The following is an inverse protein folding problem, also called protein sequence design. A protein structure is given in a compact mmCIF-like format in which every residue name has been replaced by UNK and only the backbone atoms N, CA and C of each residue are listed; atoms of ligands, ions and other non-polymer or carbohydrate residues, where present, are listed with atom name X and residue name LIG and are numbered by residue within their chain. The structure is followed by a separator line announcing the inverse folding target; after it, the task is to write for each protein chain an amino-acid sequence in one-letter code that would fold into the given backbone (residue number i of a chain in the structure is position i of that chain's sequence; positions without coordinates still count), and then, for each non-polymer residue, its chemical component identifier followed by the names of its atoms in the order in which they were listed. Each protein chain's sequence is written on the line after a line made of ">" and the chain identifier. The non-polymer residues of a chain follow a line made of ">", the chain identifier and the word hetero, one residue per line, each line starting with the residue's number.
data_IF_359135537203
#
_entry.id   IF_359135537203
#
_cell.length_a   1.000
_cell.length_b   1.000
_cell.length_c   1.000
_cell.angle_alpha   90.00
_cell.angle_beta   90.00
_cell.angle_gamma   90.00
#
_symmetry.space_group_name_H-M   'P 1'
#
loop_
_entity.id
_entity.type
_entity.pdbx_description
1 polymer ?
#
# COMPACT_ATOMS: atom_id res chain seq x y z
N UNK A 1 5.92 25.37 -11.66
CA UNK A 1 6.57 24.95 -10.74
C UNK A 1 7.57 24.25 -11.66
N UNK A 2 9.10 24.07 -11.13
CA UNK A 2 10.33 24.16 -11.84
C UNK A 2 10.95 22.47 -10.99
N UNK A 3 11.28 21.55 -11.06
CA UNK A 3 12.23 20.51 -10.83
C UNK A 3 12.89 20.24 -11.41
N UNK A 4 14.01 19.08 -10.86
CA UNK A 4 14.72 18.26 -11.76
C UNK A 4 14.49 17.19 -10.95
N UNK A 5 14.16 15.28 -11.03
CA UNK A 5 14.58 14.63 -10.57
C UNK A 5 15.53 13.37 -11.19
N UNK A 6 15.98 12.79 -10.15
CA UNK A 6 16.60 11.57 -10.51
C UNK A 6 15.75 10.45 -11.10
N UNK A 7 15.53 9.85 -12.75
CA UNK A 7 14.89 8.95 -13.45
C UNK A 7 14.17 8.33 -12.81
N UNK A 8 14.95 6.93 -12.02
CA UNK A 8 14.92 5.49 -12.21
C UNK A 8 14.26 6.01 -10.35
N UNK A 9 14.90 6.31 -9.46
CA UNK A 9 14.14 6.45 -8.29
C UNK A 9 12.97 7.07 -7.89
N UNK A 10 12.86 8.28 -8.91
CA UNK A 10 10.94 9.07 -9.09
C UNK A 10 10.25 7.96 -9.92
N UNK A 11 10.53 7.05 -10.98
CA UNK A 11 10.17 5.93 -11.46
C UNK A 11 9.57 5.35 -10.61
N UNK A 12 10.39 4.64 -9.80
CA UNK A 12 10.05 3.37 -8.71
C UNK A 12 9.28 4.05 -7.50
N UNK A 13 8.95 5.09 -7.72
CA UNK A 13 8.35 5.59 -6.14
C UNK A 13 6.89 5.59 -6.59
N UNK A 14 6.90 6.49 -8.27
CA UNK A 14 5.74 6.53 -9.11
C UNK A 14 4.62 5.56 -9.21
N UNK A 15 5.60 4.27 -9.64
CA UNK A 15 5.05 2.87 -9.81
C UNK A 15 4.36 2.35 -8.83
N UNK A 16 5.00 2.42 -7.57
CA UNK A 16 4.04 1.99 -5.80
C UNK A 16 2.70 3.11 -5.56
N UNK A 17 3.04 4.39 -5.39
CA UNK A 17 2.36 5.44 -5.64
C UNK A 17 1.07 5.23 -6.44
N UNK A 18 0.89 4.85 -7.66
CA UNK A 18 -0.01 4.68 -8.86
C UNK A 18 -0.24 3.22 -8.96
N UNK A 19 0.21 2.22 -7.99
CA UNK A 19 -0.32 0.95 -7.77
C UNK A 19 -1.96 1.06 -6.98
N UNK A 20 -2.35 2.04 -6.25
CA UNK A 20 -3.38 2.37 -5.47
C UNK A 20 -4.24 3.13 -6.67
N UNK A 21 -4.32 3.65 -8.07
CA UNK A 21 -4.77 4.59 -8.44
C UNK A 21 -6.19 3.33 -9.10
N UNK A 22 -7.54 4.40 -9.32
CA UNK A 22 -8.47 3.15 -9.15
C UNK A 22 -8.52 3.44 -11.03
N UNK A 23 -9.17 2.41 -11.22
CA UNK A 23 -9.19 2.16 -12.78
C UNK A 23 -10.20 3.08 -13.25
N UNK A 24 -11.28 3.33 -12.10
CA UNK A 24 -12.49 3.77 -12.76
C UNK A 24 -13.19 4.47 -11.74
N UNK A 25 -12.22 5.62 -10.91
CA UNK A 25 -12.76 6.36 -10.33
C UNK A 25 -14.08 7.41 -10.08
N UNK A 26 -14.71 7.48 -9.34
CA UNK A 26 -15.74 8.19 -9.56
C UNK A 26 -15.23 10.10 -9.76
N UNK A 27 -14.06 9.89 -9.20
CA UNK A 27 -13.78 12.14 -9.66
C UNK A 27 -12.47 11.02 -10.84
N UNK A 28 -12.72 11.77 -11.77
CA UNK A 28 -11.43 11.65 -12.59
C UNK A 28 -9.83 12.60 -11.77
N UNK A 29 -9.95 13.39 -11.62
CA UNK A 29 -8.71 13.78 -10.82
C UNK A 29 -7.83 12.57 -9.64
N UNK A 30 -8.88 11.42 -9.20
CA UNK A 30 -8.42 10.26 -9.05
C UNK A 30 -7.72 9.65 -9.83
N UNK A 31 -7.74 9.63 -10.64
CA UNK A 31 -6.64 8.85 -11.48
C UNK A 31 -5.32 9.50 -11.76
N UNK A 32 -4.96 10.43 -11.20
CA UNK A 32 -3.47 10.70 -10.93
C UNK A 32 -2.83 10.92 -9.53
N UNK A 33 -1.35 10.72 -9.74
CA UNK A 33 -0.95 11.06 -8.84
C UNK A 33 -0.43 12.44 -8.65
N UNK A 34 -0.60 12.81 -7.24
CA UNK A 34 0.18 14.44 -6.92
C UNK A 34 1.47 14.10 -6.49
N UNK A 35 2.48 15.34 -7.12
CA UNK A 35 3.56 15.36 -7.27
C UNK A 35 3.36 16.98 -6.37
N UNK A 36 4.02 16.58 -5.14
CA UNK A 36 4.39 18.17 -4.26
C UNK A 36 5.87 18.46 -4.23
N UNK A 37 6.25 19.30 -4.86
CA UNK A 37 7.60 20.06 -5.15
C UNK A 37 7.97 20.40 -3.58
N UNK A 38 7.10 20.97 -2.67
CA UNK A 38 7.67 21.55 -1.28
C UNK A 38 8.18 20.69 -0.05
N UNK A 39 7.04 19.71 -0.39
CA UNK A 39 7.38 18.75 0.65
C UNK A 39 7.61 17.65 0.03
N UNK A 40 8.49 17.55 -1.33
CA UNK A 40 8.63 16.37 -1.94
C UNK A 40 8.45 15.20 -1.55
N UNK A 41 6.55 14.91 -2.35
CA UNK A 41 5.78 14.02 -2.22
C UNK A 41 5.03 13.27 -3.26
N UNK A 42 5.15 12.27 -3.52
CA UNK A 42 4.28 11.83 -3.94
C UNK A 42 2.83 11.23 -3.49
N UNK A 43 1.66 11.40 -4.09
CA UNK A 43 0.22 11.46 -2.99
C UNK A 43 -0.38 10.91 -4.00
N UNK A 44 -1.07 9.46 -3.73
CA UNK A 44 -2.12 9.23 -4.58
C UNK A 44 -3.56 8.80 -3.23
N UNK A 45 -4.70 8.71 -3.59
CA UNK A 45 -5.63 7.77 -2.86
C UNK A 45 -6.88 8.14 -3.71
N UNK A 46 -7.87 6.82 -3.51
CA UNK A 46 -9.24 6.64 -4.19
C UNK A 46 -10.48 7.00 -2.83
N UNK A 47 -9.87 7.76 -1.79
CA UNK A 47 -10.83 8.12 -0.39
C UNK A 47 -10.69 7.32 0.42
N UNK A 48 -10.19 5.95 0.12
CA UNK A 48 -10.58 4.50 1.52
C UNK A 48 -9.27 4.20 1.34
N UNK A 49 -8.13 4.09 0.82
CA UNK A 49 -6.92 3.89 0.55
C UNK A 49 -6.27 4.64 0.23
N UNK A 50 -4.92 5.96 0.92
CA UNK A 50 -4.08 6.62 0.78
C UNK A 50 -2.56 6.23 0.77
N UNK A 51 -1.25 6.49 -0.30
CA UNK A 51 -0.39 6.73 0.16
C UNK A 51 0.29 7.89 -0.26
N UNK A 52 1.23 8.08 0.19
CA UNK A 52 2.43 9.00 0.61
C UNK A 52 3.90 8.19 0.70
N UNK A 53 4.39 8.83 -0.62
CA UNK A 53 5.90 8.31 -0.76
C UNK A 53 6.68 9.66 -1.01
N UNK A 54 7.74 9.62 0.02
CA UNK A 54 8.56 10.98 0.34
C UNK A 54 9.94 10.09 -1.18
N UNK A 55 10.09 11.14 -1.51
CA UNK A 55 10.86 10.80 -3.04
C UNK A 55 12.04 12.53 -2.80
N UNK A 56 12.17 12.66 -1.70
CA UNK A 56 13.10 13.53 -1.47
C UNK A 56 14.63 13.25 -2.13
N UNK A 57 14.89 12.29 -2.10
CA UNK A 57 16.50 12.11 -2.38
C UNK A 57 16.31 11.63 -4.03
N UNK A 58 15.01 11.44 -4.66
CA UNK A 58 14.89 11.32 -5.81
C UNK A 58 15.08 13.07 -6.45
N UNK A 59 14.83 13.80 -5.91
CA UNK A 59 14.56 15.02 -6.10
C UNK A 59 15.82 16.08 -5.73
N UNK A 60 16.62 16.22 -7.18
CA UNK A 60 17.94 16.84 -7.24
C UNK A 60 18.25 18.47 -7.20
N UNK A 61 17.05 19.20 -7.52
CA UNK A 61 17.11 20.83 -7.51
C UNK A 61 15.45 21.04 -7.94
N UNK A 62 15.10 21.83 -7.15
CA UNK A 62 13.94 22.89 -6.91
C UNK A 62 13.77 24.13 -7.79
N UNK A 63 13.92 24.50 -8.68
CA UNK A 63 14.07 25.75 -9.31
C UNK A 63 12.95 26.71 -8.62
N UNK A 64 11.82 25.93 -8.91
CA UNK A 64 10.20 26.98 -8.20
C UNK A 64 9.00 26.04 -7.60
N UNK A 65 9.11 26.38 -6.28
CA UNK A 65 7.97 25.01 -5.99
C UNK A 65 6.59 24.94 -6.47
N UNK A 66 5.60 24.49 -5.74
CA UNK A 66 4.27 24.12 -6.35
C UNK A 66 3.80 22.44 -6.29
N UNK A 67 3.07 22.44 -7.48
CA UNK A 67 2.47 20.85 -7.43
C UNK A 67 1.91 20.50 -8.82
N UNK A 68 1.97 18.82 -9.33
CA UNK A 68 1.97 18.73 -10.73
C UNK A 68 0.99 17.31 -10.34
N UNK A 69 -0.04 17.25 -11.45
CA UNK A 69 -0.83 15.93 -11.47
C UNK A 69 -0.17 15.02 -12.80
N UNK A 70 0.19 14.18 -12.57
CA UNK A 70 0.86 13.40 -12.78
C UNK A 70 -0.03 11.84 -13.52
N UNK A 71 -0.55 11.69 -14.63
CA UNK A 71 -1.44 10.68 -15.06
C UNK A 71 -0.64 9.53 -15.47
N UNK A 72 -0.50 8.49 -14.16
CA UNK A 72 0.23 7.39 -14.82
C UNK A 72 0.35 6.71 -15.96
N UNK A 73 -0.54 6.29 -16.13
CA UNK A 73 -0.54 5.94 -17.74
C UNK A 73 0.03 6.66 -18.95
N UNK A 74 0.26 7.71 -18.99
CA UNK A 74 1.41 8.68 -19.90
C UNK A 74 2.66 8.79 -19.22
N UNK A 75 2.51 8.94 -18.09
CA UNK A 75 3.97 9.35 -17.33
C UNK A 75 4.93 8.36 -17.21
N UNK A 76 4.36 6.93 -17.06
CA UNK A 76 5.14 6.11 -16.51
C UNK A 76 5.75 5.06 -17.69
N UNK A 77 5.04 5.60 -19.15
CA UNK A 77 5.49 5.29 -20.19
C UNK A 77 6.64 5.85 -20.32
N UNK A 78 6.70 7.31 -20.31
CA UNK A 78 7.70 8.22 -20.69
C UNK A 78 8.71 8.12 -20.25
N UNK A 79 8.85 7.97 -18.73
CA UNK A 79 10.18 7.67 -17.83
C UNK A 79 10.68 6.35 -17.90
N UNK A 80 9.58 5.09 -18.73
CA UNK A 80 10.65 4.04 -18.93
C UNK A 80 11.82 3.82 -19.93
N UNK A 81 10.87 4.66 -21.01
CA UNK A 81 11.82 4.73 -22.38
C UNK A 81 12.57 5.47 -22.64
N UNK A 82 12.52 6.89 -22.09
CA UNK A 82 13.52 7.76 -22.00
C UNK A 82 14.90 7.49 -21.56
N UNK A 83 15.83 7.93 -22.35
CA UNK A 83 17.29 7.92 -21.63
C UNK A 83 17.84 8.75 -20.50
N UNK A 84 18.70 8.88 -20.20
CA UNK A 84 19.34 10.16 -19.29
C UNK A 84 18.99 9.47 -17.86
N UNK A 85 19.45 10.08 -17.06
CA UNK A 85 19.38 10.06 -15.43
C UNK A 85 18.76 11.04 -14.56
N UNK A 86 18.58 12.18 -15.40
CA UNK A 86 17.76 13.21 -15.18
C UNK A 86 16.47 13.34 -15.27
N UNK A 87 15.45 14.13 -15.19
CA UNK A 87 14.00 14.45 -15.97
C UNK A 87 13.76 15.96 -15.22
N UNK A 88 13.56 16.77 -16.19
CA UNK A 88 13.05 18.33 -15.57
C UNK A 88 11.61 17.83 -15.91
N UNK A 89 10.51 18.42 -14.82
CA UNK A 89 9.39 18.73 -14.85
C UNK A 89 8.72 20.15 -14.62
N UNK A 90 8.18 20.85 -15.42
CA UNK A 90 7.46 21.96 -15.64
C UNK A 90 6.22 22.28 -15.21
N UNK A 91 5.75 22.56 -14.75
CA UNK A 91 3.75 22.91 -14.68
C UNK A 91 4.39 24.69 -14.43
N UNK A 92 3.52 25.37 -16.02
CA UNK A 92 2.84 26.48 -16.43
C UNK A 92 1.52 26.33 -16.37
N UNK A 93 0.52 26.45 -17.57
CA UNK A 93 -0.42 26.37 -17.90
C UNK A 93 -0.46 24.59 -18.33
N UNK A 94 0.42 24.22 -18.20
CA UNK A 94 0.61 22.19 -18.62
C UNK A 94 1.47 21.77 -18.00
N UNK A 95 1.84 20.64 -17.96
CA UNK A 95 2.66 19.73 -17.87
C UNK A 95 3.37 19.36 -18.50
N UNK A 96 5.01 19.58 -18.33
CA UNK A 96 5.85 19.81 -19.58
C UNK A 96 6.94 18.76 -18.40
N UNK A 97 7.66 17.76 -19.17
CA UNK A 97 8.12 16.38 -18.83
C UNK A 97 9.22 16.90 -19.84
N UNK A 98 10.81 17.68 -19.45
CA UNK A 98 12.11 17.27 -20.68
C UNK A 98 12.54 16.31 -20.23
N UNK A 99 13.53 15.66 -21.18
CA UNK A 99 13.89 14.13 -21.11
C UNK A 99 15.35 14.27 -21.61
N UNK A 100 16.49 13.66 -21.67
CA UNK A 100 17.45 13.60 -23.26
C UNK A 100 16.93 13.17 -24.27
N UNK A 101 15.91 12.35 -24.28
CA UNK A 101 15.36 11.99 -25.79
C UNK A 101 14.35 12.66 -26.32
N UNK A 102 14.04 14.20 -25.76
CA UNK A 102 12.87 15.11 -25.91
C UNK A 102 12.17 15.16 -24.98
N UNK A 103 11.02 16.50 -25.49
CA UNK A 103 9.94 17.23 -24.25
C UNK A 103 8.49 16.42 -24.86
N UNK A 104 7.76 16.24 -23.54
CA UNK A 104 6.73 16.23 -23.66
C UNK A 104 5.69 17.23 -23.00
N UNK A 105 4.72 17.37 -23.45
CA UNK A 105 3.49 18.18 -23.01
C UNK A 105 2.15 17.97 -22.77
N UNK A 106 1.75 17.40 -21.81
CA UNK A 106 0.26 16.97 -21.01
C UNK A 106 -0.70 17.59 -20.64
N UNK A 107 -2.03 17.77 -21.05
CA UNK A 107 -2.93 18.22 -20.02
C UNK A 107 -3.01 17.62 -18.79
N UNK A 108 -3.11 18.63 -17.89
CA UNK A 108 -3.34 18.02 -16.23
C UNK A 108 -4.47 19.06 -16.01
N UNK A 109 -5.35 18.46 -14.94
CA UNK A 109 -6.36 19.12 -14.17
C UNK A 109 -6.04 20.05 -13.32
N UNK A 110 -6.79 20.89 -12.48
CA UNK A 110 -6.25 21.68 -11.27
C UNK A 110 -5.56 21.27 -10.16
N UNK A 111 -4.28 21.13 -9.77
CA UNK A 111 -3.90 20.17 -8.52
C UNK A 111 -4.37 20.57 -7.39
N UNK A 112 -4.90 22.01 -7.05
CA UNK A 112 -5.65 21.54 -6.19
C UNK A 112 -7.16 21.25 -5.58
N UNK A 113 -7.87 20.64 -7.16
CA UNK A 113 -8.44 19.75 -7.00
C UNK A 113 -8.34 18.23 -6.38
N UNK A 114 -7.17 18.32 -5.97
CA UNK A 114 -6.70 17.14 -5.32
C UNK A 114 -6.94 16.41 -3.98
N UNK A 115 -7.38 15.83 -3.45
CA UNK A 115 -8.40 15.75 -2.13
C UNK A 115 -6.46 15.79 -1.35
N UNK A 116 -6.82 16.30 -0.01
CA UNK A 116 -5.82 16.28 1.06
C UNK A 116 -5.20 15.00 1.67
N UNK A 117 -4.43 14.84 1.63
CA UNK A 117 -3.68 13.34 1.78
C UNK A 117 -2.88 13.62 3.11
N UNK A 118 -3.58 13.23 4.27
CA UNK A 118 -2.91 13.30 5.34
C UNK A 118 -2.89 11.96 5.87
N UNK A 119 -1.53 11.26 6.29
CA UNK A 119 -1.63 10.26 6.84
C UNK A 119 -1.13 10.63 8.63
N UNK A 120 -1.51 10.44 9.50
CA UNK A 120 -0.84 10.18 10.91
C UNK A 120 -0.73 8.88 11.24
N UNK A 121 1.04 8.93 11.07
CA UNK A 121 1.31 7.99 12.02
C UNK A 121 1.70 8.53 13.49
N UNK A 122 0.95 7.39 14.70
CA UNK A 122 0.51 7.90 15.80
C UNK A 122 2.49 7.26 16.55
N UNK A 123 2.24 7.80 17.57
CA UNK A 123 3.40 7.13 18.15
C UNK A 123 3.65 6.20 18.87
N UNK A 124 2.92 5.20 18.66
CA UNK A 124 1.72 3.65 19.10
C UNK A 124 2.28 3.04 17.76
N UNK A 125 3.32 2.64 17.28
CA UNK A 125 3.51 2.10 16.28
C UNK A 125 4.25 0.51 16.18
N UNK A 126 3.04 -0.65 16.16
CA UNK A 126 3.75 -1.83 15.84
C UNK A 126 4.86 -2.36 15.18
N UNK A 127 5.84 -2.39 15.35
CA UNK A 127 6.87 -2.77 14.44
C UNK A 127 6.49 -4.59 14.08
N UNK A 128 7.46 -4.94 12.48
CA UNK A 128 6.76 -6.21 12.15
C UNK A 128 7.95 -6.20 11.15
N UNK A 129 8.88 -7.65 11.17
CA UNK A 129 9.32 -7.86 9.97
C UNK A 129 8.93 -7.93 8.68
N UNK A 130 9.35 -7.08 7.49
CA UNK A 130 8.54 -7.15 6.42
C UNK A 130 7.97 -8.32 5.66
N UNK A 131 9.13 -8.76 6.08
CA UNK A 131 8.93 -10.56 5.04
C UNK A 131 8.09 -11.73 5.83
N UNK A 132 8.10 -11.42 7.56
CA UNK A 132 7.01 -12.10 7.89
C UNK A 132 5.12 -11.64 8.31
N UNK A 133 5.78 -10.37 7.31
CA UNK A 133 3.90 -9.90 7.48
C UNK A 133 3.37 -9.87 6.24
N UNK A 134 4.62 -10.35 4.81
CA UNK A 134 4.07 -10.17 3.58
C UNK A 134 3.35 -11.37 4.05
N UNK A 135 4.48 -12.72 4.54
CA UNK A 135 4.13 -14.40 4.66
C UNK A 135 2.89 -14.61 5.17
N UNK A 136 2.26 -13.49 6.03
CA UNK A 136 1.23 -13.79 7.14
C UNK A 136 0.03 -13.25 6.29
N UNK A 137 0.12 -12.53 5.38
CA UNK A 137 -0.82 -11.73 4.28
C UNK A 137 -0.75 -12.87 3.62
N UNK A 138 -0.25 -13.11 2.88
CA UNK A 138 -0.27 -14.31 1.15
C UNK A 138 -1.16 -15.79 2.35
N UNK A 139 -0.53 -16.11 3.26
CA UNK A 139 -1.18 -17.18 4.25
C UNK A 139 -2.43 -16.94 4.59
N UNK A 140 -2.93 -16.21 4.63
CA UNK A 140 -4.54 -15.57 4.79
C UNK A 140 -5.56 -15.16 3.97
N UNK A 141 -4.58 -13.98 2.97
CA UNK A 141 -5.58 -13.43 2.18
C UNK A 141 -6.59 -14.37 1.04
N UNK A 142 -6.04 -15.41 0.64
CA UNK A 142 -6.89 -16.27 0.00
C UNK A 142 -8.42 -16.62 0.60
N UNK A 143 -8.25 -16.66 1.90
CA UNK A 143 -9.67 -17.32 2.22
C UNK A 143 -10.61 -16.01 2.64
N UNK A 144 -10.20 -14.70 2.49
CA UNK A 144 -11.08 -14.03 2.50
C UNK A 144 -12.25 -13.94 1.47
N UNK A 145 -13.86 -13.68 1.72
CA UNK A 145 -14.65 -13.63 1.24
C UNK A 145 -15.05 -12.22 0.27
N UNK A 146 -14.85 -12.36 -0.82
CA UNK A 146 -14.81 -11.04 -1.66
C UNK A 146 -16.12 -10.80 -2.39
N UNK A 147 -17.38 -11.96 -2.62
CA UNK A 147 -18.18 -11.89 -3.12
C UNK A 147 -19.65 -11.86 -2.20
N UNK A 148 -19.32 -11.94 -0.74
CA UNK A 148 -20.33 -11.63 0.28
C UNK A 148 -21.30 -11.08 0.43
N UNK A 149 -22.69 -10.76 0.59
CA UNK A 149 -23.13 -9.40 1.26
C UNK A 149 -22.25 -9.07 2.87
N UNK A 150 -21.78 -10.23 3.28
CA UNK A 150 -20.81 -9.81 4.84
C UNK A 150 -19.73 -9.42 5.06
N UNK A 151 -19.55 -8.17 4.60
CA UNK A 151 -18.68 -7.44 4.14
C UNK A 151 -17.67 -7.31 5.43
N UNK A 152 -17.85 -7.78 6.75
CA UNK A 152 -16.46 -8.30 7.70
C UNK A 152 -15.52 -9.36 7.18
N UNK A 153 -16.23 -10.11 6.13
CA UNK A 153 -15.30 -11.29 5.97
C UNK A 153 -14.52 -11.04 4.42
N UNK A 154 -14.75 -9.62 4.15
CA UNK A 154 -13.85 -9.57 2.84
C UNK A 154 -12.68 -8.42 3.37
N UNK A 155 -12.13 -9.00 4.05
CA UNK A 155 -11.15 -8.71 4.73
C UNK A 155 -10.31 -9.76 5.72
N UNK A 156 -8.90 -9.39 5.83
CA UNK A 156 -8.19 -9.88 7.01
C UNK A 156 -8.37 -9.03 8.50
N UNK A 157 -8.59 -10.23 9.64
CA UNK A 157 -8.67 -9.78 11.09
C UNK A 157 -6.85 -9.53 11.34
N UNK A 158 -6.78 -8.42 11.40
CA UNK A 158 -5.24 -8.28 12.49
C UNK A 158 -5.69 -7.87 13.73
N UNK A 159 -5.24 -8.75 14.60
CA UNK A 159 -5.69 -8.89 16.23
C UNK A 159 -3.89 -8.53 16.42
N UNK A 160 -3.32 -7.54 17.15
CA UNK A 160 -2.31 -6.65 17.97
C UNK A 160 -2.17 -7.60 19.27
N UNK A 161 -1.47 -7.81 19.87
CA UNK A 161 -1.20 -8.61 21.35
C UNK A 161 0.09 -8.85 21.13
N UNK A 162 0.31 -9.65 22.38
CA UNK A 162 1.65 -10.39 22.28
C UNK A 162 2.37 -10.76 20.85
N UNK A 163 1.66 -10.41 19.99
CA UNK A 163 2.17 -11.01 18.39
C UNK A 163 0.96 -10.36 17.71
N UNK A 164 1.26 -10.50 16.42
CA UNK A 164 0.31 -10.18 15.18
C UNK A 164 -0.22 -11.52 14.80
N UNK A 165 -1.54 -11.75 14.79
CA UNK A 165 -2.29 -12.76 14.09
C UNK A 165 -3.36 -12.49 13.36
N UNK A 166 -2.65 -12.72 12.07
CA UNK A 166 -3.57 -12.54 11.19
C UNK A 166 -4.78 -13.47 10.57
N UNK A 167 -6.23 -13.06 10.72
CA UNK A 167 -6.99 -14.23 10.01
C UNK A 167 -8.12 -14.07 8.63
N UNK A 168 -8.53 -14.68 8.23
CA UNK A 168 -9.26 -15.01 7.18
C UNK A 168 -10.53 -15.85 7.10
N UNK A 169 -11.64 -15.32 6.58
CA UNK A 169 -12.62 -17.16 6.33
C UNK A 169 -13.94 -16.36 5.88
N UNK A 170 -13.87 -17.04 5.16
CA UNK A 170 -15.17 -17.28 3.83
C UNK A 170 -16.41 -18.20 4.19
N UNK A 171 -15.97 -18.61 5.57
CA UNK A 171 -17.66 -19.50 6.52
C UNK A 171 -17.21 -20.77 6.19
N UNK A 172 -16.12 -21.26 4.93
CA UNK A 172 -16.07 -22.59 4.79
C UNK A 172 -14.63 -23.14 4.71
N UNK A 173 -13.77 -22.11 4.93
CA UNK A 173 -12.60 -22.42 5.77
C UNK A 173 -11.76 -21.61 6.13
N UNK A 174 -10.80 -21.57 7.36
CA UNK A 174 -10.66 -20.90 7.50
C UNK A 174 -8.95 -20.43 7.74
N UNK A 175 -7.91 -19.50 7.48
CA UNK A 175 -6.67 -19.71 7.17
C UNK A 175 -6.36 -18.13 8.98
N UNK A 176 -5.23 -18.73 9.42
CA UNK A 176 -4.67 -18.27 10.70
C UNK A 176 -3.53 -18.15 10.41
N UNK A 177 -2.74 -16.92 10.43
CA UNK A 177 -1.28 -16.81 10.48
C UNK A 177 -0.51 -16.09 11.56
N UNK A 178 0.61 -16.33 12.45
CA UNK A 178 1.05 -15.70 13.59
C UNK A 178 2.37 -15.18 13.11
N UNK A 179 2.80 -13.84 13.77
CA UNK A 179 4.30 -13.21 13.03
C UNK A 179 4.64 -12.32 14.74
N UNK A 180 5.69 -12.42 14.77
CA UNK A 180 6.35 -11.57 16.02
C UNK A 180 6.10 -9.93 15.91
N UNK A 181 6.01 -9.19 17.08
CA UNK A 181 6.05 -8.02 16.78
C UNK A 181 7.17 -7.43 17.59
N UNK A 182 7.91 -6.69 17.04
CA UNK A 182 9.51 -5.14 17.62
C UNK A 182 8.49 -4.79 18.65
N UNK A 183 8.61 -4.78 19.77
CA UNK A 183 8.40 -3.81 21.19
C UNK A 183 6.60 -4.35 21.32
N UNK A 184 6.40 -3.48 22.48
CA UNK A 184 5.09 -3.73 23.43
C UNK A 184 4.29 -2.72 22.94
N UNK A 185 3.02 -2.76 21.95
CA UNK A 185 2.19 -2.39 21.82
C UNK A 185 0.62 -2.35 22.21
N UNK A 186 -0.28 -1.29 22.83
CA UNK A 186 -1.59 -2.05 22.83
C UNK A 186 -2.23 -3.00 22.02
N UNK A 187 -3.42 -3.91 23.12
CA UNK A 187 -3.97 -4.83 22.20
C UNK A 187 -5.40 -4.05 21.24
N UNK A 188 -4.47 -4.20 20.19
CA UNK A 188 -5.84 -3.96 19.35
C UNK A 188 -6.37 -5.00 18.23
N UNK A 189 -7.31 -4.72 17.78
CA UNK A 189 -7.89 -5.36 16.77
C UNK A 189 -8.66 -4.98 15.23
N UNK A 190 -8.06 -4.86 14.30
CA UNK A 190 -9.12 -4.25 12.67
C UNK A 190 -9.17 -5.51 11.53
N UNK A 191 -10.12 -5.35 11.29
CA UNK A 191 -10.47 -6.10 9.17
C UNK A 191 -10.08 -5.18 8.68
N UNK A 192 -8.91 -5.45 8.16
CA UNK A 192 -8.17 -4.53 6.66
C UNK A 192 -8.84 -5.18 5.54
N UNK A 193 -9.03 -4.44 4.42
CA UNK A 193 -9.58 -4.70 3.05
C UNK A 193 -8.39 -5.68 2.22
N UNK A 194 -8.66 -6.46 1.32
CA UNK A 194 -7.89 -7.12 0.70
C UNK A 194 -6.81 -6.19 -0.09
N UNK A 195 -7.44 -5.05 -0.91
CA UNK A 195 -6.88 -4.42 -2.01
C UNK A 195 -5.55 -3.51 -1.29
N UNK A 196 -5.98 -3.13 -0.13
CA UNK A 196 -4.61 -2.37 0.72
C UNK A 196 -3.89 -3.33 1.46
N UNK A 197 -3.98 -4.90 1.61
CA UNK A 197 -3.07 -5.69 2.05
C UNK A 197 -1.83 -6.12 0.71
N UNK A 198 -2.74 -6.01 -0.18
CA UNK A 198 -1.88 -6.15 -1.58
C UNK A 198 -1.03 -4.94 -1.94
N UNK A 199 -1.62 -4.06 -1.72
CA UNK A 199 -0.62 -3.01 -1.81
C UNK A 199 0.68 -2.80 -0.63
N UNK A 200 0.30 -3.09 0.56
CA UNK A 200 1.36 -3.31 1.33
C UNK A 200 2.33 -4.59 1.37
N UNK A 201 1.72 -5.81 0.82
CA UNK A 201 2.58 -6.67 -0.10
C UNK A 201 3.64 -6.08 -0.89
N UNK A 202 3.37 -5.37 -1.91
CA UNK A 202 4.23 -5.22 -2.94
C UNK A 202 5.39 -4.03 -2.14
N UNK A 203 4.86 -3.26 -1.96
CA UNK A 203 5.96 -2.04 -1.21
C UNK A 203 6.82 -2.96 -0.16
N UNK A 204 6.30 -4.23 0.47
CA UNK A 204 7.37 -4.77 1.16
C UNK A 204 8.48 -5.45 -0.06
N UNK A 205 8.08 -5.88 -1.12
CA UNK A 205 9.26 -6.44 -1.78
C UNK A 205 9.55 -5.56 -2.47
N UNK A 206 9.02 -4.45 -2.91
CA UNK A 206 9.86 -3.20 -3.54
C UNK A 206 10.94 -2.71 -2.58
N UNK A 207 10.83 -2.22 -1.10
CA UNK A 207 11.78 -1.99 0.01
C UNK A 207 12.56 -2.83 0.66
N UNK A 208 12.02 -4.44 0.60
CA UNK A 208 12.85 -5.14 1.90
C UNK A 208 13.26 -4.79 3.04
N UNK A 209 12.21 -3.96 3.43
CA UNK A 209 12.47 -3.07 5.18
C UNK A 209 11.28 -3.91 5.63
N UNK A 210 11.88 -3.64 7.05
CA UNK A 210 10.47 -3.60 8.23
C UNK A 210 9.68 -2.77 8.18
N UNK A 211 8.18 -3.23 8.54
CA UNK A 211 6.94 -2.17 8.63
C UNK A 211 6.62 -1.68 10.11
N UNK A 212 6.61 -0.46 10.28
CA UNK A 212 5.53 0.20 11.25
C UNK A 212 4.31 0.07 10.85
N UNK A 213 3.06 -0.93 11.64
CA UNK A 213 1.77 -0.91 11.83
C UNK A 213 1.21 0.23 13.02
N UNK A 214 0.17 1.20 12.62
CA UNK A 214 -1.20 1.41 13.69
C UNK A 214 -2.37 0.89 13.42
N UNK A 215 -2.84 0.26 14.06
CA UNK A 215 -4.22 0.27 13.66
C UNK A 215 -5.06 0.97 15.11
N UNK A 216 -6.05 1.83 14.29
CA UNK A 216 -7.14 2.09 15.19
C UNK A 216 -8.66 1.96 15.00
N UNK A 217 -9.53 2.81 16.07
CA UNK A 217 -10.88 1.99 15.74
C UNK A 217 -12.02 2.55 13.81
N UNK A 218 -11.00 3.04 13.15
CA UNK A 218 -11.48 3.59 11.96
C UNK A 218 -10.05 3.26 10.79
N UNK A 219 -9.21 3.10 11.00
CA UNK A 219 -8.29 2.76 10.26
C UNK A 219 -6.98 2.06 10.28
N UNK A 220 -6.12 1.81 9.04
CA UNK A 220 -5.12 0.97 9.60
C UNK A 220 -3.89 1.88 8.89
N UNK A 221 -2.67 2.44 9.16
CA UNK A 221 -1.15 2.73 8.71
C UNK A 221 -0.41 1.62 8.70
N UNK A 222 0.53 1.48 7.64
CA UNK A 222 1.70 0.77 7.43
C UNK A 222 2.33 1.74 6.87
N UNK A 223 3.97 1.66 7.33
CA UNK A 223 5.07 2.54 7.10
C UNK A 223 6.12 1.92 6.99
N UNK A 224 6.98 1.74 5.41
CA UNK A 224 8.01 1.02 5.42
C UNK A 224 8.68 1.96 4.32
N UNK A 225 9.87 2.04 4.95
CA UNK A 225 10.99 3.30 4.15
C UNK A 225 10.27 4.68 4.37
N UNK A 226 10.17 4.67 3.26
CA UNK A 226 9.65 6.53 2.59
C UNK A 226 8.03 6.16 2.05
N UNK A 227 7.65 5.37 2.25
CA UNK A 227 6.09 4.68 1.86
C UNK A 227 5.37 5.01 2.99
N UNK A 228 4.34 5.57 3.42
CA UNK A 228 3.41 5.06 4.11
C UNK A 228 1.61 4.80 3.64
N UNK A 229 0.83 4.47 4.11
CA UNK A 229 -0.29 3.83 3.23
C UNK A 229 -1.01 3.55 4.63
N UNK A 230 -2.26 4.67 4.22
CA UNK A 230 -3.77 4.06 5.18
C UNK A 230 -4.28 3.79 4.42
N UNK A 231 -5.47 2.88 5.03
CA UNK A 231 -6.65 2.34 4.96
C UNK A 231 -7.86 2.58 5.29
N UNK A 232 -8.76 2.55 5.31
CA UNK A 232 -10.16 2.57 5.98
C UNK A 232 -10.38 0.95 6.56
N UNK A 233 -10.55 0.71 7.68
CA UNK A 233 -10.62 -0.66 7.67
C UNK A 233 -12.59 -1.18 7.10
N UNK A 234 -12.64 -2.65 7.81
CA UNK A 234 -14.11 -2.88 6.90
C UNK A 234 -15.10 -2.87 8.40
N UNK A 235 -16.05 -2.32 8.12
CA UNK A 235 -17.09 -2.17 9.26
C UNK A 235 -17.47 -3.85 9.31
N UNK A 236 -17.63 -3.78 10.82
CA UNK A 236 -18.53 -4.56 11.47
C UNK A 236 -17.37 -5.67 12.43
N UNK A 237 -18.13 -6.52 13.44
CA UNK A 237 -17.48 -7.93 13.64
C UNK A 237 -17.01 -9.04 13.20
N UNK A 238 -16.31 -9.45 13.19
CA UNK A 238 -15.47 -10.53 12.77
C UNK A 238 -15.89 -11.87 13.37
N UNK A 239 -16.27 -12.75 13.13
CA UNK A 239 -16.58 -14.13 13.96
C UNK A 239 -15.85 -14.43 14.70
N UNK A 240 -16.35 -15.03 15.91
CA UNK A 240 -15.40 -15.50 16.69
C UNK A 240 -14.46 -16.90 16.20
N UNK A 241 -13.56 -16.58 15.40
CA UNK A 241 -12.79 -17.63 14.87
C UNK A 241 -12.60 -18.63 15.75
N UNK A 242 -11.89 -18.58 16.91
CA UNK A 242 -11.41 -19.55 17.88
C UNK A 242 -12.60 -20.72 18.27
N UNK A 243 -13.82 -20.51 18.21
CA UNK A 243 -14.93 -21.84 18.56
C UNK A 243 -14.67 -22.61 17.57
N UNK A 244 -14.63 -22.22 16.04
CA UNK A 244 -14.17 -23.00 14.88
C UNK A 244 -12.85 -23.97 15.35
N UNK A 245 -11.95 -24.07 15.55
CA UNK A 245 -11.00 -24.72 16.34
C UNK A 245 -11.06 -25.88 16.31
N UNK A 246 -10.75 -26.95 15.60
CA UNK A 246 -11.28 -28.16 16.41
C UNK A 246 -10.40 -28.59 17.90
N UNK A 247 -10.47 -29.20 18.94
CA UNK A 247 -10.27 -29.95 19.74
C UNK A 247 -8.96 -30.26 19.57
N UNK A 248 -8.14 -30.54 19.96
CA UNK A 248 -6.53 -30.93 20.30
C UNK A 248 -6.71 -32.40 20.13
N UNK A 249 -7.60 -33.24 20.32
CA UNK A 249 -7.97 -34.16 21.10
C UNK A 249 -8.27 -35.27 19.36
N UNK A 250 -7.17 -35.30 18.64
CA UNK A 250 -6.87 -35.56 17.60
C UNK A 250 -6.90 -37.73 17.16
N UNK A 251 -7.84 -38.17 16.46
CA UNK A 251 -8.06 -39.49 16.38
C UNK A 251 -6.73 -40.09 15.51
N UNK A 252 -6.11 -38.99 14.41
CA UNK A 252 -5.02 -39.83 13.33
C UNK A 252 -4.30 -38.47 13.11
N UNK A 253 -3.07 -38.74 13.21
CA UNK A 253 -1.92 -37.69 12.54
C UNK A 253 -1.43 -38.31 11.45
N UNK A 254 -1.26 -37.28 10.16
CA UNK A 254 -0.18 -38.19 9.28
C UNK A 254 0.78 -37.21 9.10
N UNK A 255 1.97 -37.58 8.62
CA UNK A 255 3.33 -36.97 8.52
C UNK A 255 3.49 -37.08 6.89
N UNK A 256 3.18 -36.03 6.29
CA UNK A 256 4.00 -36.45 4.64
C UNK A 256 4.76 -35.72 4.45
N UNK A 257 5.83 -35.55 3.54
CA UNK A 257 6.61 -34.80 2.71
C UNK A 257 5.68 -33.73 1.41
N UNK A 258 6.05 -32.15 2.24
CA UNK A 258 5.37 -31.33 1.35
C UNK A 258 5.09 -31.25 -0.14
N UNK A 259 6.68 -31.30 -0.56
CA UNK A 259 6.87 -31.60 -1.97
C UNK A 259 5.96 -32.89 -2.60
N UNK A 260 6.43 -34.17 -2.22
CA UNK A 260 5.39 -35.38 -2.87
C UNK A 260 4.15 -35.16 -2.42
N UNK A 261 3.76 -34.45 -1.49
CA UNK A 261 1.85 -33.91 -1.53
C UNK A 261 1.49 -33.10 -2.34
N UNK A 262 2.34 -32.25 -2.34
CA UNK A 262 1.80 -31.46 -3.57
C UNK A 262 2.06 -32.16 -5.22
N UNK A 263 2.93 -32.72 -5.06
CA UNK A 263 2.76 -33.67 -6.76
C UNK A 263 1.59 -34.80 -7.15
N UNK A 264 0.63 -35.21 -5.92
CA UNK A 264 -0.09 -36.11 -6.49
C UNK A 264 -1.26 -35.15 -6.81
#
# INVERSE_FOLDING_TARGET
>A
MKVTVQRIPFLKSLEIAASIVASRPQNEVLRYVKFDADSKTLQATDNELSIVCNVADAVQYVASPGKALLLPAKVIPILKDCGGESVDIEVDSQLRITTQSGGFTLSMPNPDEFPSVKIDASENKAGVPGVALADAIRQTIYATDTESTRYQLGGVLFEIGDRLTCVATDGRRLAVSKCQLAGEVPAVSGIIPVRPLQAVSRIIAAEGCGVSMVIDNKSAVFVCGDISLQTRLVEGRFPDWRKVLPSTDQSATLKCDAEKFLSV
#
